data_IF_323624372445
#
_entry.id   IF_323624372445
#
_cell.length_a   1.000
_cell.length_b   1.000
_cell.length_c   1.000
_cell.angle_alpha   90.00
_cell.angle_beta   90.00
_cell.angle_gamma   90.00
#
_symmetry.space_group_name_H-M   'P 1'
#
loop_
_entity.id
_entity.type
_entity.pdbx_description
1 polymer ?
#
# COMPACT_ATOMS: atom_id res chain seq x y z
N UNK A 1 21.58 3.82 -6.23
CA UNK A 1 22.57 4.83 -5.64
C UNK A 1 20.96 5.90 -5.61
N UNK A 2 20.71 6.36 -4.45
CA UNK A 2 19.39 7.21 -3.62
C UNK A 2 20.28 8.40 -3.09
N UNK A 3 20.73 9.04 -4.38
CA UNK A 3 21.63 10.30 -4.19
C UNK A 3 20.46 11.58 -4.63
N UNK A 4 20.55 12.34 -3.91
CA UNK A 4 19.16 13.50 -3.75
C UNK A 4 17.81 13.63 -2.72
N UNK A 5 17.83 14.81 -1.94
CA UNK A 5 16.45 14.79 -1.43
C UNK A 5 15.09 14.33 -1.74
N UNK A 6 14.44 14.10 -1.19
CA UNK A 6 12.91 13.79 -1.54
C UNK A 6 12.57 14.58 -2.78
N UNK A 7 12.65 15.94 -1.87
CA UNK A 7 11.84 17.33 -3.41
C UNK A 7 12.42 17.24 -4.37
N UNK A 8 13.85 16.79 -4.86
CA UNK A 8 14.51 16.35 -6.11
C UNK A 8 14.53 15.26 -6.76
N UNK A 9 13.67 14.79 -6.06
CA UNK A 9 12.95 13.41 -6.49
C UNK A 9 12.10 13.59 -7.55
N UNK A 10 10.88 14.49 -6.34
CA UNK A 10 9.75 14.07 -6.95
C UNK A 10 9.31 15.46 -7.91
N UNK A 11 10.53 16.71 -8.36
CA UNK A 11 10.98 17.25 -8.92
C UNK A 11 10.86 16.29 -10.19
N UNK A 12 11.45 15.36 -10.70
CA UNK A 12 11.36 14.65 -12.04
C UNK A 12 9.81 14.16 -11.90
N UNK A 13 9.17 14.27 -11.15
CA UNK A 13 7.99 13.22 -11.30
C UNK A 13 7.28 14.51 -12.47
N UNK A 14 6.94 13.40 -13.94
CA UNK A 14 5.89 13.71 -14.56
C UNK A 14 5.00 13.41 -15.01
N UNK A 15 3.91 13.46 -13.84
CA UNK A 15 2.17 12.84 -13.91
C UNK A 15 1.71 14.07 -13.42
N UNK A 16 0.46 13.56 -13.83
CA UNK A 16 -0.93 14.52 -13.85
C UNK A 16 -1.48 14.24 -12.53
N UNK A 17 -1.89 12.83 -12.35
CA UNK A 17 -1.91 12.12 -11.29
C UNK A 17 -1.12 11.40 -10.48
N UNK A 18 -0.78 11.03 -9.01
CA UNK A 18 -0.08 10.14 -8.42
C UNK A 18 -0.31 9.87 -6.82
N UNK A 19 -0.84 8.37 -6.65
CA UNK A 19 -1.01 7.82 -5.56
C UNK A 19 -0.24 7.66 -4.77
N UNK A 20 -0.27 8.09 -3.53
CA UNK A 20 0.98 8.23 -2.44
C UNK A 20 0.49 7.25 -1.69
N UNK A 21 1.41 5.97 -1.40
CA UNK A 21 1.51 4.98 -0.84
C UNK A 21 2.79 5.08 0.21
N UNK A 22 2.59 5.03 1.87
CA UNK A 22 3.45 5.47 2.36
C UNK A 22 3.43 4.18 3.69
N UNK A 23 4.01 3.80 4.57
CA UNK A 23 3.72 3.01 5.57
C UNK A 23 2.66 3.79 6.54
N UNK A 24 2.06 2.79 7.35
CA UNK A 24 0.71 3.29 8.50
C UNK A 24 1.32 3.87 9.69
N UNK A 25 2.31 4.27 9.93
CA UNK A 25 2.47 4.92 11.33
C UNK A 25 2.95 6.48 11.53
N UNK A 26 3.05 6.95 12.06
CA UNK A 26 3.31 8.34 12.10
C UNK A 26 3.93 9.13 11.26
N UNK A 27 5.22 8.27 11.12
CA UNK A 27 6.05 8.44 9.86
C UNK A 27 5.81 8.87 8.68
N UNK A 28 5.29 7.90 8.45
CA UNK A 28 4.29 7.69 7.15
C UNK A 28 3.45 8.33 7.25
N UNK A 29 2.75 9.06 7.86
CA UNK A 29 1.51 10.34 8.06
C UNK A 29 1.89 11.65 7.44
N UNK A 30 2.98 11.75 8.26
CA UNK A 30 3.97 12.98 8.28
C UNK A 30 4.17 12.87 6.48
N UNK A 31 4.36 11.85 5.98
CA UNK A 31 5.20 11.73 4.73
C UNK A 31 4.63 11.57 3.62
N UNK A 32 3.11 11.27 3.81
CA UNK A 32 1.61 11.32 3.30
C UNK A 32 1.67 12.58 2.89
N UNK A 33 1.57 13.43 3.65
CA UNK A 33 1.08 14.65 3.65
C UNK A 33 1.82 15.63 3.61
N UNK A 34 3.29 15.89 3.56
CA UNK A 34 4.30 16.05 2.70
C UNK A 34 4.32 16.37 1.51
N UNK A 35 4.34 15.30 1.18
CA UNK A 35 4.38 14.86 -0.78
C UNK A 35 3.11 15.19 -1.37
N UNK A 36 1.45 14.81 -0.98
CA UNK A 36 0.52 15.43 -0.91
C UNK A 36 0.19 16.94 -1.03
N UNK A 37 0.85 17.83 0.22
CA UNK A 37 0.91 19.20 -0.42
C UNK A 37 2.00 19.77 -1.43
N UNK A 38 3.07 18.73 -1.39
CA UNK A 38 4.73 19.31 -2.42
C UNK A 38 3.93 18.94 -3.54
N UNK A 39 3.00 18.05 -4.07
CA UNK A 39 2.89 17.71 -5.00
C UNK A 39 1.80 18.53 -5.58
N UNK A 40 0.72 19.05 -4.78
CA UNK A 40 -0.31 19.46 -4.82
C UNK A 40 -0.15 21.27 -5.44
N UNK A 41 0.51 21.46 -4.59
CA UNK A 41 1.38 23.01 -5.11
C UNK A 41 2.09 22.85 -6.62
N UNK A 42 1.94 21.85 -7.08
CA UNK A 42 3.17 21.70 -8.37
C UNK A 42 1.99 21.29 -9.45
N UNK A 43 0.63 21.88 -9.34
CA UNK A 43 -0.34 21.12 -10.23
C UNK A 43 -0.94 19.99 -10.34
N UNK A 44 0.40 18.68 -10.17
CA UNK A 44 0.08 17.59 -9.64
C UNK A 44 -1.16 16.61 -8.67
N UNK A 45 -2.01 15.78 -9.19
CA UNK A 45 -3.33 15.38 -8.58
C UNK A 45 -2.70 14.36 -7.05
N UNK A 46 -2.86 14.96 -6.19
CA UNK A 46 -1.77 13.48 -5.21
C UNK A 46 -3.09 13.06 -4.61
N UNK A 47 -2.80 11.79 -5.04
CA UNK A 47 -4.37 11.08 -4.28
C UNK A 47 -3.81 9.90 -2.97
N UNK A 48 -4.34 10.65 -2.06
CA UNK A 48 -4.16 9.76 -0.45
C UNK A 48 -5.74 9.02 -0.33
N UNK A 49 -6.91 8.41 -1.30
CA UNK A 49 -7.90 8.30 -1.14
C UNK A 49 -7.72 6.31 -0.59
N UNK A 50 -6.88 5.95 -1.16
CA UNK A 50 -6.57 4.23 -1.76
C UNK A 50 -5.78 4.46 0.29
N UNK A 51 -5.00 5.15 0.36
CA UNK A 51 -4.30 4.87 1.72
C UNK A 51 -4.95 5.39 3.05
N UNK A 52 -6.02 6.53 3.01
CA UNK A 52 -6.79 6.56 3.71
C UNK A 52 -7.83 5.17 4.12
N UNK A 53 -8.26 4.70 2.82
CA UNK A 53 -9.06 3.46 2.74
C UNK A 53 -8.19 2.19 3.62
N UNK A 54 -7.00 2.35 3.21
CA UNK A 54 -6.07 0.89 3.95
C UNK A 54 -6.14 1.10 5.19
N UNK A 55 -5.72 2.54 5.41
CA UNK A 55 -5.66 2.75 7.06
C UNK A 55 -6.65 2.74 7.90
N UNK A 56 -7.78 3.04 7.39
CA UNK A 56 -9.41 2.91 8.12
C UNK A 56 -9.41 1.30 8.09
N UNK A 57 -9.39 0.14 7.14
CA UNK A 57 -9.40 -0.66 7.07
C UNK A 57 -8.61 -2.00 7.97
N UNK A 58 -7.57 -1.52 8.12
CA UNK A 58 -6.39 -2.34 8.97
C UNK A 58 -6.10 -1.84 10.20
N UNK A 59 -6.89 -0.64 10.88
CA UNK A 59 -7.43 -0.71 12.33
C UNK A 59 -5.95 -0.47 13.19
N UNK A 60 -4.41 -0.30 12.44
CA UNK A 60 -3.42 -0.65 13.39
C UNK A 60 -3.05 -2.29 13.26
N UNK A 61 -3.13 -3.03 12.81
CA UNK A 61 -2.89 -4.53 12.55
C UNK A 61 -1.70 -4.66 11.72
N UNK A 62 -2.14 -3.13 10.74
CA UNK A 62 -0.44 -3.88 10.02
C UNK A 62 -0.15 -1.55 10.15
N UNK A 63 1.36 -2.00 10.07
CA UNK A 63 2.14 -0.93 10.76
C UNK A 63 2.86 -0.35 8.99
N UNK A 64 3.52 -1.12 8.16
CA UNK A 64 3.72 -0.85 6.67
C UNK A 64 3.44 -1.82 5.82
N UNK A 65 3.81 -1.09 4.20
CA UNK A 65 3.18 -1.80 3.20
C UNK A 65 3.74 -3.19 3.07
N UNK A 66 4.63 -3.48 3.62
CA UNK A 66 5.12 -4.64 3.57
C UNK A 66 4.47 -6.01 4.52
N UNK A 67 3.75 -5.74 5.52
CA UNK A 67 3.31 -6.28 6.37
C UNK A 67 1.89 -6.40 5.85
N UNK A 68 1.28 -5.53 5.00
CA UNK A 68 0.43 -5.43 4.44
C UNK A 68 -0.01 -6.54 3.07
N UNK A 69 0.71 -6.61 1.78
CA UNK A 69 1.23 -8.37 1.65
C UNK A 69 0.36 -9.45 2.58
N UNK A 70 1.50 -9.63 3.51
CA UNK A 70 1.77 -10.99 4.69
C UNK A 70 0.05 -10.79 5.22
N UNK A 71 -0.37 -9.44 5.41
CA UNK A 71 -1.77 -9.74 6.15
C UNK A 71 -2.72 -10.04 4.94
N UNK A 72 -2.98 -9.77 4.30
CA UNK A 72 -3.50 -10.12 3.01
C UNK A 72 -3.38 -11.51 2.72
N UNK A 73 -2.52 -12.20 2.66
CA UNK A 73 -1.58 -13.78 2.20
C UNK A 73 -2.63 -14.70 3.53
N UNK A 74 -2.42 -13.78 4.46
CA UNK A 74 -3.21 -14.70 5.81
C UNK A 74 -4.83 -14.93 5.74
N UNK A 75 -4.97 -13.47 5.17
CA UNK A 75 -7.09 -13.43 4.96
C UNK A 75 -7.08 -14.06 4.42
N UNK A 76 -6.66 -13.97 3.04
CA UNK A 76 -6.75 -15.03 1.99
C UNK A 76 -6.98 -16.70 2.13
N UNK A 77 -6.28 -16.87 2.90
CA UNK A 77 -5.63 -17.93 3.23
C UNK A 77 -6.44 -19.15 3.39
N UNK A 78 -7.35 -18.68 4.40
CA UNK A 78 -8.62 -19.67 5.19
C UNK A 78 -9.37 -20.51 3.51
N UNK A 79 -9.42 -19.81 2.23
CA UNK A 79 -10.15 -20.76 1.01
C UNK A 79 -9.14 -20.92 0.07
N UNK A 80 -8.55 -22.03 0.49
CA UNK A 80 -7.95 -22.95 -0.18
C UNK A 80 -8.71 -24.35 -0.08
N UNK A 81 -9.91 -24.59 -0.79
CA UNK A 81 -10.39 -25.74 -1.03
C UNK A 81 -9.25 -27.03 -0.66
N UNK A 82 -9.96 -27.87 0.48
CA UNK A 82 -9.88 -28.86 0.66
C UNK A 82 -9.94 -29.56 -0.25
N UNK A 83 -9.46 -30.00 -1.66
CA UNK A 83 -9.79 -30.96 -2.59
C UNK A 83 -10.01 -32.64 -1.82
N UNK A 84 -11.39 -32.74 -1.55
CA UNK A 84 -11.81 -33.72 -1.03
C UNK A 84 -10.98 -34.87 -2.13
N UNK A 85 -9.95 -35.58 -1.67
CA UNK A 85 -9.64 -36.96 -2.66
C UNK A 85 -10.88 -37.75 -2.41
N UNK A 86 -11.79 -38.08 -3.39
CA UNK A 86 -12.67 -39.47 -3.47
C UNK A 86 -11.84 -40.47 -3.28
N UNK A 87 -12.09 -41.65 -2.66
CA UNK A 87 -11.26 -42.65 -1.96
C UNK A 87 -11.45 -43.18 -3.78
N UNK A 88 -10.77 -43.88 -4.55
CA UNK A 88 -10.79 -45.16 -5.38
C UNK A 88 -10.99 -46.79 -4.72
N UNK A 89 -12.25 -47.02 -5.16
CA UNK A 89 -12.87 -48.04 -5.01
C UNK A 89 -12.51 -48.87 -6.33
N UNK A 90 -12.00 -50.25 -6.18
CA UNK A 90 -11.45 -51.41 -7.28
C UNK A 90 -10.57 -51.83 -6.19
N UNK A 91 -11.34 -53.45 -5.67
CA UNK A 91 -11.48 -54.46 -5.95
C UNK A 91 -12.72 -55.51 -5.88
#
# INVERSE_FOLDING_TARGET
>A
DGKGSLPERLEKLDAERVLVLVDFDPEGQRLARFVSHYLTRRGVDADLSVWRGLKSCLGGEVRDVEGLANYLARRSGGARRRSRAAPRASQ
#
